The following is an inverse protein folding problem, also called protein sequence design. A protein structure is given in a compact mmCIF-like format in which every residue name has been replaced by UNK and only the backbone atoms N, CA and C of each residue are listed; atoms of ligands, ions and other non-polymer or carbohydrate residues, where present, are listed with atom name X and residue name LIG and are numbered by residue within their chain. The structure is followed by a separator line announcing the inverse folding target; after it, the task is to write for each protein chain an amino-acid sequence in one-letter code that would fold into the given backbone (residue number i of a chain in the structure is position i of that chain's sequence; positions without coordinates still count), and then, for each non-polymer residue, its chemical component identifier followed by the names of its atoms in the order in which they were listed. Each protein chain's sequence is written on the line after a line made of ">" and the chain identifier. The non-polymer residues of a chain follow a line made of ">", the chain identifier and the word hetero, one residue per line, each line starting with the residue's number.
data_IF_153578269360
#
_entry.id   IF_153578269360
#
_cell.length_a   1.000
_cell.length_b   1.000
_cell.length_c   1.000
_cell.angle_alpha   90.00
_cell.angle_beta   90.00
_cell.angle_gamma   90.00
#
_symmetry.space_group_name_H-M   'P 1'
#
loop_
_entity.id
_entity.type
_entity.pdbx_description
1 polymer ?
#
# COMPACT_ATOMS: atom_id res chain seq x y z
N UNK A 1 7.31 -5.61 24.26
CA UNK A 1 6.11 -4.53 23.54
C UNK A 1 5.42 -5.03 22.74
N UNK A 2 3.80 -5.22 23.47
CA UNK A 2 3.28 -5.34 23.13
C UNK A 2 1.96 -5.27 21.64
N UNK A 3 2.24 -6.23 21.26
CA UNK A 3 1.49 -5.61 19.77
C UNK A 3 -0.68 -5.96 19.66
N UNK A 4 -0.83 -5.28 19.49
CA UNK A 4 -2.47 -5.08 19.74
C UNK A 4 -2.88 -4.73 18.04
N UNK A 5 -4.10 -5.75 18.04
CA UNK A 5 -4.96 -5.57 17.03
C UNK A 5 -5.59 -4.28 16.65
N UNK A 6 -5.70 -3.10 15.88
CA UNK A 6 -6.39 -2.47 15.46
C UNK A 6 -7.63 -2.33 16.62
N UNK A 7 -8.68 -1.70 16.48
CA UNK A 7 -9.57 -1.00 16.97
C UNK A 7 -10.31 -0.69 16.18
N UNK A 8 -11.95 -0.80 15.98
CA UNK A 8 -12.67 -0.11 15.19
C UNK A 8 -12.22 1.51 14.98
N UNK A 9 -12.16 2.23 16.00
CA UNK A 9 -11.83 3.71 16.38
C UNK A 9 -10.77 4.00 15.92
N UNK A 10 -9.57 3.59 15.74
CA UNK A 10 -8.28 3.66 15.52
C UNK A 10 -8.45 3.42 13.38
N UNK A 11 -9.61 2.57 13.05
CA UNK A 11 -9.85 2.68 11.64
C UNK A 11 -10.46 3.80 10.85
N UNK A 12 -11.48 4.33 11.72
CA UNK A 12 -12.16 4.98 11.25
C UNK A 12 -11.38 6.45 11.79
N UNK A 13 -10.53 6.40 12.78
CA UNK A 13 -9.62 7.86 12.87
C UNK A 13 -8.68 8.27 11.13
N UNK A 14 -7.72 6.56 10.64
CA UNK A 14 -6.85 6.57 9.96
C UNK A 14 -7.61 7.20 8.61
N UNK A 15 -9.12 6.73 8.50
CA UNK A 15 -9.79 6.84 7.24
C UNK A 15 -9.98 8.35 7.23
N UNK A 16 -10.49 9.03 8.17
CA UNK A 16 -10.61 10.61 7.56
C UNK A 16 -9.49 11.32 8.15
N UNK A 17 -8.82 11.12 8.61
CA UNK A 17 -7.19 11.76 8.60
C UNK A 17 -6.56 11.56 7.20
N UNK A 18 -5.98 10.25 6.54
CA UNK A 18 -6.19 10.22 5.43
C UNK A 18 -6.85 10.86 4.22
N UNK A 19 -7.73 11.46 4.24
CA UNK A 19 -8.63 12.42 3.65
C UNK A 19 -8.51 13.67 3.55
N UNK A 20 -7.96 14.02 5.22
CA UNK A 20 -7.80 15.60 5.91
C UNK A 20 -6.58 15.45 4.76
N UNK A 21 -5.67 14.64 4.75
CA UNK A 21 -3.91 15.35 4.78
C UNK A 21 -4.29 15.48 2.66
N UNK A 22 -5.09 14.88 2.49
CA UNK A 22 -5.14 15.04 0.81
C UNK A 22 -5.95 16.56 0.46
N UNK A 23 -6.38 17.16 1.77
CA UNK A 23 -7.27 18.18 1.26
C UNK A 23 -8.83 17.74 0.45
N UNK A 24 -9.86 16.47 0.71
CA UNK A 24 -10.91 16.05 0.13
C UNK A 24 -11.66 17.14 1.38
N UNK A 25 -12.41 17.92 1.18
CA UNK A 25 -13.19 18.67 1.56
C UNK A 25 -14.12 17.74 1.67
N UNK A 26 -14.85 17.65 3.12
CA UNK A 26 -16.42 16.91 3.20
C UNK A 26 -16.31 15.61 3.53
N UNK A 27 -14.84 15.30 4.34
CA UNK A 27 -14.37 13.68 4.72
C UNK A 27 -14.51 13.72 6.13
N UNK A 28 -14.84 14.53 6.93
CA UNK A 28 -14.26 14.58 8.43
C UNK A 28 -14.56 13.04 9.29
N UNK A 29 -14.00 12.73 10.38
CA UNK A 29 -14.64 11.97 11.43
C UNK A 29 -16.20 11.77 11.02
N UNK A 30 -16.93 12.78 11.53
CA UNK A 30 -18.43 12.63 11.66
C UNK A 30 -19.03 11.99 10.32
N UNK A 31 -18.29 12.45 9.80
CA UNK A 31 -18.68 11.67 8.00
C UNK A 31 -18.04 10.22 7.32
N UNK A 32 -16.93 10.27 7.97
CA UNK A 32 -16.76 8.67 8.12
C UNK A 32 -17.36 7.83 9.09
N UNK A 33 -17.83 8.58 10.19
CA UNK A 33 -18.55 7.26 11.38
C UNK A 33 -20.17 7.12 10.33
N UNK A 34 -20.98 8.56 10.65
CA UNK A 34 -21.88 8.38 9.48
C UNK A 34 -22.15 7.41 8.34
N UNK A 35 -21.12 7.28 7.64
CA UNK A 35 -20.94 6.48 6.60
C UNK A 35 -21.10 4.57 6.92
N UNK A 36 -20.01 4.51 8.04
CA UNK A 36 -20.23 3.33 9.00
C UNK A 36 -21.53 2.65 9.41
N UNK A 37 -21.67 3.40 9.68
CA UNK A 37 -23.48 3.17 10.67
C UNK A 37 -24.40 4.00 9.71
N UNK A 38 -24.30 3.83 8.31
CA UNK A 38 -25.30 3.68 7.68
C UNK A 38 -26.36 4.99 7.50
N UNK A 39 -25.66 6.17 8.35
CA UNK A 39 -26.50 7.30 7.96
C UNK A 39 -26.97 7.97 6.97
N UNK A 40 -25.58 8.11 6.49
CA UNK A 40 -25.15 9.42 5.44
C UNK A 40 -24.05 8.26 4.03
N UNK A 41 -23.79 8.19 3.65
CA UNK A 41 -22.36 7.70 2.85
C UNK A 41 -21.94 8.75 2.04
N UNK A 42 -20.60 9.09 2.55
CA UNK A 42 -19.23 10.04 2.01
C UNK A 42 -19.09 8.39 0.72
N UNK A 43 -18.99 8.76 -0.43
CA UNK A 43 -18.35 8.42 -1.67
C UNK A 43 -16.74 8.02 -0.70
N UNK A 44 -16.00 8.70 -0.65
CA UNK A 44 -14.77 8.66 -0.20
C UNK A 44 -14.68 7.73 0.86
N UNK A 45 -15.50 8.46 2.14
CA UNK A 45 -15.12 7.08 2.97
C UNK A 45 -15.64 5.88 2.77
N UNK A 46 -16.52 5.82 1.98
CA UNK A 46 -17.35 4.20 1.76
C UNK A 46 -16.54 2.95 1.10
N UNK A 47 -15.31 3.77 -0.02
CA UNK A 47 -14.88 3.11 -0.88
C UNK A 47 -13.48 2.01 0.11
N UNK A 48 -12.75 3.29 0.99
CA UNK A 48 -12.23 3.19 2.03
C UNK A 48 -12.85 2.23 3.45
N UNK A 49 -13.51 2.64 3.68
CA UNK A 49 -14.27 1.47 4.52
C UNK A 49 -14.39 -0.05 4.34
N UNK A 50 -14.59 -0.12 2.68
CA UNK A 50 -15.20 -1.38 1.95
C UNK A 50 -13.73 -1.77 2.01
N UNK A 51 -12.49 -1.26 1.62
CA UNK A 51 -11.19 -1.92 1.41
C UNK A 51 -11.03 -2.59 2.86
N UNK A 52 -11.17 -1.37 3.61
CA UNK A 52 -10.85 -2.22 5.33
C UNK A 52 -11.50 -3.97 5.30
N UNK A 53 -12.60 -3.42 5.18
CA UNK A 53 -13.54 -4.51 5.70
C UNK A 53 -12.98 -5.90 4.54
N UNK A 54 -12.72 -5.77 3.39
CA UNK A 54 -11.87 -6.35 2.20
C UNK A 54 -11.01 -7.07 2.60
N UNK A 55 -10.22 -6.07 3.47
CA UNK A 55 -8.69 -7.10 3.65
C UNK A 55 -8.91 -7.55 5.04
N UNK A 56 -9.56 -7.52 6.49
CA UNK A 56 -9.74 -7.93 7.60
C UNK A 56 -10.60 -8.89 7.34
N UNK A 57 -11.41 -9.16 6.73
CA UNK A 57 -12.20 -10.54 6.28
C UNK A 57 -11.89 -11.63 5.29
N UNK A 58 -11.09 -10.72 4.11
CA UNK A 58 -10.78 -11.86 3.04
C UNK A 58 -9.70 -11.51 2.52
N UNK A 59 -8.48 -10.65 3.71
CA UNK A 59 -7.05 -11.04 2.85
C UNK A 59 -6.17 -11.33 3.85
N UNK A 60 -6.04 -10.93 4.79
CA UNK A 60 -4.77 -10.92 6.50
C UNK A 60 -4.65 -12.50 6.79
N UNK A 61 -5.83 -13.22 6.35
CA UNK A 61 -5.73 -15.00 6.90
C UNK A 61 -6.19 -15.39 6.20
N UNK A 62 -6.20 -15.23 4.77
CA UNK A 62 -6.00 -15.85 3.22
C UNK A 62 -4.80 -16.20 3.34
N UNK A 63 -4.60 -17.21 1.96
CA UNK A 63 -3.70 -17.38 1.27
C UNK A 63 -2.77 -16.33 0.38
N UNK A 64 -4.07 -15.44 0.12
CA UNK A 64 -3.31 -14.82 -1.18
C UNK A 64 -2.71 -13.21 -0.33
N UNK A 65 -2.50 -12.77 0.86
CA UNK A 65 -1.42 -12.41 1.20
C UNK A 65 -0.14 -12.98 2.21
N UNK A 66 0.65 -12.26 1.68
CA UNK A 66 1.07 -11.46 0.88
C UNK A 66 1.19 -11.86 -0.35
N UNK A 67 1.60 -13.07 -0.73
CA UNK A 67 1.45 -13.93 -2.28
C UNK A 67 1.60 -15.19 -1.95
N UNK A 68 0.47 -15.75 -2.95
CA UNK A 68 0.34 -17.61 -2.72
C UNK A 68 1.54 -18.19 -3.30
N UNK A 69 2.42 -17.26 -3.87
CA UNK A 69 3.35 -17.78 -4.78
C UNK A 69 5.19 -16.98 -4.25
N UNK A 70 6.15 -17.64 -3.53
CA UNK A 70 7.39 -16.83 -3.12
C UNK A 70 8.54 -18.09 -3.28
N UNK A 71 9.87 -17.46 -4.37
CA UNK A 71 10.25 -16.42 -5.01
C UNK A 71 9.01 -16.12 -6.42
N UNK A 72 8.14 -15.08 -6.43
CA UNK A 72 8.12 -14.54 -8.16
C UNK A 72 8.84 -14.92 -8.83
N UNK A 73 9.04 -15.39 -9.87
CA UNK A 73 10.13 -15.09 -11.23
C UNK A 73 9.61 -14.81 -12.34
N UNK A 74 8.65 -14.45 -12.44
CA UNK A 74 7.80 -14.29 -14.06
C UNK A 74 6.89 -12.99 -13.89
N UNK A 75 6.28 -12.35 -14.85
CA UNK A 75 5.66 -10.97 -15.11
C UNK A 75 4.13 -11.64 -15.00
N UNK A 76 4.23 -13.19 -15.64
CA UNK A 76 2.79 -13.75 -15.44
C UNK A 76 2.43 -14.00 -14.06
N UNK A 77 3.35 -14.74 -13.08
CA UNK A 77 3.34 -14.59 -12.15
C UNK A 77 2.84 -14.06 -11.15
N UNK A 78 3.21 -12.75 -11.21
CA UNK A 78 3.21 -11.91 -10.57
C UNK A 78 1.64 -11.46 -10.74
N UNK A 79 1.21 -11.40 -12.29
CA UNK A 79 -0.50 -11.00 -12.05
C UNK A 79 -1.17 -11.90 -11.70
N UNK A 80 -0.85 -13.32 -11.46
CA UNK A 80 -1.80 -14.18 -10.67
C UNK A 80 -1.79 -13.67 -8.67
N UNK A 81 -0.41 -13.38 -8.19
CA UNK A 81 -0.36 -13.20 -7.20
C UNK A 81 -1.17 -11.48 -6.28
N UNK A 82 -0.65 -10.47 -7.24
CA UNK A 82 -1.34 -9.12 -6.94
C UNK A 82 -2.58 -9.00 -7.26
N UNK A 83 -3.61 -9.87 -7.25
CA UNK A 83 -5.21 -9.99 -7.97
C UNK A 83 -5.67 -8.75 -6.73
N UNK A 84 -4.97 -9.08 -5.49
CA UNK A 84 -5.64 -8.39 -4.13
C UNK A 84 -5.16 -7.12 -4.00
N UNK A 85 -3.89 -6.86 -4.48
CA UNK A 85 -3.66 -5.36 -4.91
C UNK A 85 -4.75 -4.36 -5.67
N UNK A 86 -5.40 -5.18 -6.82
CA UNK A 86 -6.03 -4.37 -7.80
C UNK A 86 -7.43 -4.18 -7.39
N UNK A 87 -8.16 -5.52 -6.23
CA UNK A 87 -9.05 -5.45 -6.00
C UNK A 87 -9.02 -4.42 -4.78
N UNK A 88 -8.48 -4.23 -3.81
CA UNK A 88 -8.08 -3.35 -3.30
C UNK A 88 -8.58 -1.76 -3.58
N UNK A 89 -7.49 -1.82 -4.40
CA UNK A 89 -7.46 -0.44 -5.58
C UNK A 89 -9.03 -0.02 -5.89
N UNK A 90 -9.33 -1.37 -6.43
CA UNK A 90 -10.44 -1.12 -7.34
C UNK A 90 -11.74 -0.30 -6.27
N UNK A 91 -11.85 -1.46 -4.95
CA UNK A 91 -12.80 -1.11 -4.33
C UNK A 91 -12.44 -0.03 -3.22
N UNK A 92 -11.53 0.82 -3.37
CA UNK A 92 -11.23 2.17 -2.47
C UNK A 92 -11.73 2.96 -2.97
N UNK A 93 -11.57 3.11 -4.35
CA UNK A 93 -12.26 3.98 -5.35
C UNK A 93 -13.06 3.84 -6.23
N UNK A 94 -13.93 2.87 -6.01
CA UNK A 94 -14.94 2.25 -7.02
C UNK A 94 -16.29 3.37 -6.62
N UNK A 95 -16.65 3.98 -5.85
CA UNK A 95 -17.76 5.45 -5.62
C UNK A 95 -16.92 6.34 -6.93
N UNK A 96 -15.93 6.43 -6.98
CA UNK A 96 -14.87 7.81 -7.82
C UNK A 96 -14.44 7.12 -8.84
N UNK A 97 -14.75 6.25 -9.28
CA UNK A 97 -14.19 5.58 -10.68
C UNK A 97 -14.64 4.43 -11.72
N UNK A 98 -14.94 4.88 -12.44
CA UNK A 98 -15.50 3.56 -13.25
C UNK A 98 -14.63 2.37 -13.59
N UNK A 99 -14.42 1.70 -12.86
CA UNK A 99 -13.67 0.66 -13.17
C UNK A 99 -13.44 -0.29 -14.39
N UNK A 100 -12.69 0.20 -15.24
CA UNK A 100 -12.23 -0.70 -16.38
C UNK A 100 -11.35 -2.02 -15.62
N UNK A 101 -11.17 -3.23 -16.42
CA UNK A 101 -10.38 -4.09 -16.29
C UNK A 101 -9.09 -3.96 -16.56
N UNK A 102 -8.33 -3.30 -15.46
CA UNK A 102 -6.71 -3.06 -15.06
C UNK A 102 -6.08 -4.73 -15.28
N UNK A 103 -5.16 -4.67 -16.59
CA UNK A 103 -4.47 -5.52 -16.48
C UNK A 103 -3.20 -5.06 -16.12
N UNK A 104 -2.04 -4.99 -15.59
CA UNK A 104 -0.42 -4.85 -15.34
C UNK A 104 0.00 -4.28 -16.46
N UNK A 105 0.02 -5.06 -17.50
CA UNK A 105 0.43 -4.64 -18.65
C UNK A 105 0.08 -3.79 -19.41
N UNK A 106 -1.20 -3.03 -19.14
CA UNK A 106 -2.18 -1.60 -19.17
C UNK A 106 -2.32 -0.69 -18.11
N UNK A 107 -1.04 -0.93 -17.62
CA UNK A 107 -1.01 0.36 -16.56
C UNK A 107 0.07 1.04 -17.09
N UNK A 108 0.62 0.41 -18.13
CA UNK A 108 1.53 0.74 -19.03
C UNK A 108 1.41 2.31 -19.84
N UNK A 109 -0.29 2.37 -19.86
CA UNK A 109 -0.64 3.50 -21.60
C UNK A 109 -0.42 4.78 -20.61
N UNK A 110 -0.79 4.99 -19.36
CA UNK A 110 -1.41 6.01 -18.48
C UNK A 110 -0.65 7.33 -18.03
N UNK A 111 0.74 7.21 -17.89
CA UNK A 111 1.82 8.07 -17.48
C UNK A 111 2.86 8.28 -17.93
N UNK A 112 2.69 9.94 -19.00
CA UNK A 112 3.82 10.46 -19.44
C UNK A 112 4.24 11.52 -18.64
N UNK A 113 3.74 12.07 -17.88
CA UNK A 113 3.48 13.47 -17.02
C UNK A 113 4.33 12.90 -15.46
N UNK A 114 5.39 14.27 -14.88
CA UNK A 114 5.13 14.47 -13.52
C UNK A 114 4.13 14.69 -12.88
N UNK A 115 3.96 14.25 -11.49
CA UNK A 115 3.11 14.57 -10.56
C UNK A 115 3.37 15.73 -9.76
N UNK A 116 3.21 16.94 -9.67
CA UNK A 116 3.42 18.24 -8.65
C UNK A 116 4.20 17.74 -7.82
N UNK A 117 4.30 17.05 -6.92
CA UNK A 117 4.76 16.66 -6.02
C UNK A 117 6.10 15.35 -6.30
N UNK A 118 6.27 15.51 -7.53
CA UNK A 118 7.54 14.66 -7.80
C UNK A 118 8.92 15.58 -8.27
N UNK A 119 9.88 15.51 -7.68
CA UNK A 119 11.50 15.94 -8.55
C UNK A 119 11.86 15.42 -9.05
N UNK A 120 11.36 13.94 -9.62
CA UNK A 120 12.02 12.73 -10.41
C UNK A 120 10.54 12.58 -11.21
N UNK A 121 10.71 11.92 -12.69
CA UNK A 121 9.92 11.07 -13.54
C UNK A 121 9.79 9.59 -12.72
N UNK A 122 8.53 9.42 -12.63
CA UNK A 122 8.18 7.40 -12.56
C UNK A 122 8.86 6.71 -13.22
N UNK A 123 9.22 5.58 -12.77
CA UNK A 123 10.44 4.55 -13.81
C UNK A 123 9.10 4.29 -14.80
N UNK A 124 9.90 4.00 -16.24
CA UNK A 124 9.36 3.82 -17.00
C UNK A 124 8.45 2.81 -17.37
N UNK A 125 7.06 2.69 -17.80
CA UNK A 125 6.27 1.65 -17.20
C UNK A 125 6.71 0.25 -17.56
N UNK A 126 7.31 0.06 -18.63
CA UNK A 126 7.86 -1.21 -18.66
C UNK A 126 8.61 -1.91 -17.36
N UNK A 127 9.32 -1.17 -16.51
CA UNK A 127 9.83 -1.76 -15.44
C UNK A 127 8.98 -1.99 -14.51
N UNK A 128 8.01 -1.28 -14.14
CA UNK A 128 6.87 -1.47 -13.06
C UNK A 128 7.04 -2.93 -12.76
N UNK A 129 6.42 -3.72 -13.60
CA UNK A 129 6.17 -5.10 -13.16
C UNK A 129 7.41 -5.53 -12.32
N UNK A 130 8.38 -5.44 -13.25
CA UNK A 130 10.08 -5.79 -12.18
C UNK A 130 9.83 -5.75 -10.77
N UNK A 131 9.61 -3.72 -10.63
CA UNK A 131 9.64 -3.06 -9.28
C UNK A 131 9.03 -3.98 -8.61
N UNK A 132 7.58 -4.14 -8.82
CA UNK A 132 6.65 -5.02 -7.89
C UNK A 132 6.92 -6.41 -7.71
N UNK A 133 7.35 -7.29 -8.75
CA UNK A 133 8.17 -8.45 -8.32
C UNK A 133 8.95 -8.66 -7.18
N UNK A 134 9.94 -7.38 -7.00
CA UNK A 134 10.97 -7.54 -5.84
C UNK A 134 10.15 -6.79 -4.81
N UNK A 135 9.21 -5.94 -4.81
CA UNK A 135 8.59 -5.35 -3.49
C UNK A 135 7.66 -6.52 -3.02
N UNK A 136 6.66 -7.29 -3.76
CA UNK A 136 6.48 -8.52 -3.73
C UNK A 136 6.97 -9.71 -2.86
N UNK A 137 8.04 -9.62 -3.29
CA UNK A 137 9.11 -10.60 -3.41
C UNK A 137 9.77 -10.28 -1.40
N UNK A 138 10.07 -8.71 -1.35
CA UNK A 138 10.49 -8.64 -0.39
C UNK A 138 9.87 -8.84 0.98
N UNK A 139 8.19 -8.34 0.52
CA UNK A 139 7.25 -8.43 1.79
C UNK A 139 7.03 -9.59 2.23
N UNK A 140 6.77 -10.68 1.24
CA UNK A 140 6.70 -12.14 1.45
C UNK A 140 7.77 -12.99 2.27
N UNK A 141 9.19 -12.39 1.61
CA UNK A 141 10.28 -12.71 2.82
C UNK A 141 10.51 -12.79 3.80
N UNK A 142 9.64 -11.26 4.53
CA UNK A 142 9.91 -10.64 5.90
C UNK A 142 8.56 -11.27 6.43
N UNK A 143 7.54 -11.28 6.25
CA UNK A 143 6.38 -11.90 6.54
C UNK A 143 6.93 -13.42 6.82
N UNK A 144 7.15 -13.87 5.84
CA UNK A 144 7.30 -15.60 6.58
C UNK A 144 8.54 -16.00 7.35
N UNK A 145 9.75 -14.81 7.36
CA UNK A 145 10.51 -15.02 8.67
C UNK A 145 9.40 -14.45 10.33
N UNK A 146 8.40 -14.01 10.16
CA UNK A 146 7.70 -13.72 11.11
C UNK A 146 6.13 -14.52 11.14
N UNK A 147 5.71 -14.82 10.67
CA UNK A 147 4.24 -15.40 10.59
C UNK A 147 4.31 -16.15 11.70
N UNK A 148 5.25 -17.34 11.63
CA UNK A 148 4.90 -18.20 12.61
C UNK A 148 4.67 -17.48 14.67
N UNK A 149 5.41 -16.50 14.47
CA UNK A 149 5.47 -15.31 15.57
C UNK A 149 4.59 -14.43 16.08
N UNK A 150 3.51 -13.86 14.98
CA UNK A 150 2.36 -13.15 14.71
C UNK A 150 1.35 -13.00 16.30
N UNK A 151 1.14 -14.36 16.02
CA UNK A 151 0.96 -14.30 17.81
C UNK A 151 0.83 -14.21 18.63
N UNK A 152 2.41 -14.18 18.46
CA UNK A 152 3.03 -14.03 20.20
C UNK A 152 3.81 -12.82 20.75
N UNK A 153 3.19 -12.81 21.67
CA UNK A 153 3.90 -10.73 22.45
C UNK A 153 5.39 -10.52 22.16
N UNK A 154 5.70 -12.03 22.56
CA UNK A 154 7.84 -11.84 22.22
C UNK A 154 8.24 -12.70 21.13
N UNK A 155 7.76 -13.04 20.44
CA UNK A 155 7.91 -13.88 19.56
C UNK A 155 8.98 -13.45 18.01
N UNK A 156 9.05 -11.80 17.94
CA UNK A 156 9.41 -11.01 17.24
C UNK A 156 10.53 -10.58 17.98
N UNK A 157 11.98 -10.49 17.40
CA UNK A 157 13.36 -9.80 17.72
C UNK A 157 12.71 -8.09 17.67
N UNK A 158 13.55 -7.53 18.36
CA UNK A 158 14.13 -6.42 18.11
C UNK A 158 14.59 -5.73 16.57
N UNK A 159 15.59 -6.77 15.89
CA UNK A 159 15.90 -6.68 14.74
C UNK A 159 14.54 -6.72 13.96
N UNK A 160 13.95 -7.95 13.74
CA UNK A 160 12.90 -8.11 12.99
C UNK A 160 11.82 -7.16 13.08
N UNK A 161 11.62 -6.14 14.33
CA UNK A 161 10.93 -5.84 14.46
C UNK A 161 11.12 -4.23 13.95
N UNK A 162 12.37 -3.97 14.08
CA UNK A 162 13.32 -2.78 12.85
C UNK A 162 12.92 -3.30 11.38
N UNK A 163 13.15 -4.31 10.93
CA UNK A 163 12.95 -4.24 9.47
C UNK A 163 11.73 -4.50 9.20
N UNK A 164 10.80 -4.57 9.91
CA UNK A 164 9.24 -4.70 9.53
C UNK A 164 9.02 -3.03 9.17
N UNK A 165 9.07 -2.51 10.55
CA UNK A 165 8.98 -1.16 10.56
C UNK A 165 9.66 -0.01 9.22
N UNK A 166 10.53 -0.57 9.49
CA UNK A 166 11.38 0.11 8.04
C UNK A 166 10.82 0.14 6.51
N UNK A 167 10.34 -1.60 6.34
CA UNK A 167 9.45 -1.61 5.37
C UNK A 167 8.25 -1.01 5.28
N UNK A 168 7.15 -0.98 6.31
CA UNK A 168 5.97 -0.64 6.60
C UNK A 168 5.76 1.30 6.55
N UNK A 169 6.88 1.94 6.73
CA UNK A 169 6.89 3.27 7.08
C UNK A 169 7.26 3.42 5.62
N UNK A 170 7.68 2.73 4.47
CA UNK A 170 8.69 2.82 3.31
C UNK A 170 7.22 2.97 2.15
N UNK A 171 6.11 2.28 2.85
CA UNK A 171 5.11 2.10 1.59
C UNK A 171 4.17 3.36 0.70
N UNK A 172 4.22 4.41 1.52
CA UNK A 172 3.12 5.00 0.99
C UNK A 172 4.68 6.41 0.29
N UNK A 173 5.77 6.37 0.32
CA UNK A 173 6.62 6.38 -0.56
C UNK A 173 7.02 6.16 -1.75
N UNK A 174 7.08 4.52 -1.42
CA UNK A 174 7.12 3.36 -2.39
C UNK A 174 6.40 4.01 -3.79
N UNK A 175 4.79 3.58 -3.34
CA UNK A 175 3.63 3.70 -3.88
C UNK A 175 3.27 5.27 -4.66
N UNK A 176 3.92 6.56 -3.55
CA UNK A 176 3.84 8.01 -4.75
C UNK A 176 4.91 8.02 -5.81
N UNK A 177 5.78 7.26 -5.86
CA UNK A 177 7.06 7.34 -6.22
C UNK A 177 7.16 6.51 -8.01
N UNK A 178 6.85 5.12 -7.12
CA UNK A 178 6.72 4.03 -8.49
C UNK A 178 5.52 4.23 -9.43
N UNK A 179 3.94 5.02 -8.56
CA UNK A 179 2.82 5.25 -9.04
C UNK A 179 2.47 3.72 -10.09
N UNK A 180 2.53 2.73 -9.53
CA UNK A 180 1.74 1.76 -10.14
C UNK A 180 0.27 1.95 -10.16
N UNK A 181 -0.25 2.91 -9.84
CA UNK A 181 -2.06 2.87 -10.23
C UNK A 181 -2.30 4.52 -11.45
N UNK A 182 -2.95 4.62 -11.66
CA UNK A 182 -3.45 5.65 -12.30
C UNK A 182 -3.70 7.12 -11.43
N UNK A 183 -4.74 6.54 -10.53
CA UNK A 183 -4.67 7.22 -9.34
C UNK A 183 -4.16 7.10 -7.95
N UNK A 184 -4.23 8.23 -6.92
CA UNK A 184 -4.45 8.41 -5.71
C UNK A 184 -3.31 7.34 -4.98
N UNK A 185 -2.02 7.24 -5.38
CA UNK A 185 -1.26 6.07 -4.89
C UNK A 185 -0.59 6.18 -3.45
N UNK A 186 -0.79 7.64 -3.02
CA UNK A 186 -0.68 8.06 -2.02
C UNK A 186 -1.59 7.20 -1.04
N UNK A 187 -2.70 7.46 -1.33
CA UNK A 187 -3.20 7.03 -0.58
C UNK A 187 -3.81 6.10 -0.32
N UNK A 188 -3.62 5.10 -1.42
CA UNK A 188 -3.60 3.62 -1.90
C UNK A 188 -2.10 2.77 -1.10
N UNK A 189 -1.07 3.93 -1.18
CA UNK A 189 -0.06 3.24 -0.18
C UNK A 189 -0.10 3.39 1.53
N UNK A 190 -0.64 4.55 1.91
CA UNK A 190 -1.07 4.76 3.12
C UNK A 190 -2.16 3.14 3.63
N UNK A 191 -3.28 3.02 2.45
CA UNK A 191 -3.88 1.83 2.90
C UNK A 191 -2.83 0.80 3.00
N UNK A 192 -1.87 0.39 2.39
CA UNK A 192 -1.48 -0.99 2.41
C UNK A 192 -0.47 -0.51 3.29
N UNK A 193 0.22 0.38 3.42
CA UNK A 193 1.26 0.45 4.67
C UNK A 193 -0.06 0.13 5.76
N UNK A 194 -1.09 0.03 6.29
CA UNK A 194 -2.08 -0.37 7.58
C UNK A 194 -2.90 -1.98 7.06
N UNK A 195 -2.85 -2.04 6.18
CA UNK A 195 -3.19 -3.59 5.90
C UNK A 195 -2.03 -4.08 6.04
N UNK A 196 -0.65 -3.62 5.98
CA UNK A 196 0.38 -4.79 6.50
C UNK A 196 0.64 -4.91 7.79
N UNK A 197 0.61 -3.74 8.47
CA UNK A 197 0.06 -3.63 9.97
C UNK A 197 -0.74 -4.20 10.52
N UNK A 198 -2.20 -4.40 10.30
CA UNK A 198 -2.97 -5.29 10.49
C UNK A 198 -2.26 -7.15 10.32
N UNK A 199 -2.23 -7.05 8.95
CA UNK A 199 -2.06 -8.57 8.79
C UNK A 199 -0.45 -9.20 9.44
N UNK A 200 0.14 -8.46 10.17
CA UNK A 200 1.49 -7.95 11.40
C UNK A 200 0.91 -8.69 12.77
N UNK A 201 -0.69 -8.20 13.27
CA UNK A 201 -0.93 -8.17 14.39
C UNK A 201 -0.12 -6.08 15.07
N UNK A 202 -0.12 -5.63 14.38
CA UNK A 202 0.67 -4.30 14.49
C UNK A 202 0.35 -3.16 14.66
N UNK A 203 0.07 -2.01 15.56
CA UNK A 203 -1.04 -0.66 15.98
C UNK A 203 -0.73 -0.58 14.46
N UNK A 204 -2.44 0.27 14.30
CA UNK A 204 -2.79 1.09 12.79
C UNK A 204 -1.85 2.46 13.22
N UNK A 205 -1.37 2.89 12.04
CA UNK A 205 -1.19 4.34 11.93
C UNK A 205 -2.01 5.22 11.92
N UNK A 206 -3.28 5.14 13.03
CA UNK A 206 -3.92 6.10 12.46
C UNK A 206 -4.02 7.47 13.11
N UNK A 207 -2.88 8.28 13.19
CA UNK A 207 -2.39 9.47 13.17
C UNK A 207 -1.38 9.65 11.81
N UNK A 208 -1.74 10.18 11.28
CA UNK A 208 -0.77 10.93 9.88
C UNK A 208 0.22 12.21 10.41
N UNK A 209 0.34 11.95 11.24
CA UNK A 209 1.61 12.98 12.23
C UNK A 209 2.69 13.36 11.44
N UNK A 210 2.56 13.22 10.62
CA UNK A 210 3.68 13.74 8.90
C UNK A 210 2.79 15.01 8.25
N UNK A 211 3.24 15.97 8.84
CA UNK A 211 2.39 17.34 7.79
C UNK A 211 3.09 16.92 6.98
N UNK A 212 2.15 17.60 5.30
CA UNK A 212 2.32 17.54 4.31
C UNK A 212 4.01 17.68 4.30
N UNK A 213 4.89 18.52 4.68
CA UNK A 213 6.05 18.82 4.48
C UNK A 213 6.77 17.76 5.20
N UNK A 214 6.45 17.20 5.88
CA UNK A 214 7.63 16.02 6.59
C UNK A 214 7.13 14.91 5.30
N UNK A 215 6.21 14.91 4.91
CA UNK A 215 6.37 13.56 4.10
C UNK A 215 6.86 13.96 2.64
N UNK A 216 6.80 15.16 2.32
CA UNK A 216 7.70 15.56 1.47
C UNK A 216 9.31 16.01 0.78
N UNK A 217 9.49 16.02 2.16
CA UNK A 217 11.02 15.72 2.28
C UNK A 217 11.35 14.37 2.33
N UNK A 218 10.31 13.46 3.04
CA UNK A 218 11.00 12.41 2.97
C UNK A 218 10.47 11.28 1.45
N UNK A 219 9.85 11.88 0.82
CA UNK A 219 9.73 11.60 -0.67
C UNK A 219 10.83 12.07 -1.57
N UNK A 220 10.87 13.35 -1.51
CA UNK A 220 12.61 14.21 -1.95
C UNK A 220 13.82 12.53 -1.91
N UNK A 221 13.93 12.84 -0.52
CA UNK A 221 15.06 11.81 -0.14
C UNK A 221 14.60 10.35 -1.02
N UNK A 222 13.41 9.67 -0.58
CA UNK A 222 13.26 8.55 -1.32
C UNK A 222 13.46 8.46 -2.56
N UNK A 223 13.35 9.50 -3.56
CA UNK A 223 13.59 9.53 -4.88
C UNK A 223 14.69 9.55 -5.22
N UNK A 224 15.73 10.44 -4.53
CA UNK A 224 17.16 10.27 -4.22
C UNK A 224 18.03 9.70 -3.92
N UNK A 225 17.45 8.80 -3.50
CA UNK A 225 18.75 8.09 -2.51
C UNK A 225 18.23 6.08 -2.76
N UNK A 226 16.67 6.29 -2.98
CA UNK A 226 16.41 4.53 -3.10
C UNK A 226 15.36 4.37 -4.27
N UNK A 227 14.92 4.91 -5.38
CA UNK A 227 14.84 4.90 -6.61
C UNK A 227 15.76 4.50 -7.44
N UNK A 228 16.87 5.04 -7.65
CA UNK A 228 17.66 4.63 -8.44
C UNK A 228 18.16 3.65 -8.36
N UNK A 229 18.18 2.62 -7.07
CA UNK A 229 18.67 1.05 -6.85
C UNK A 229 17.38 0.15 -7.47
N UNK A 230 16.30 0.75 -6.81
CA UNK A 230 14.82 0.03 -7.28
C UNK A 230 14.50 0.08 -8.59
N UNK A 231 15.52 0.79 -9.60
CA UNK A 231 15.00 0.88 -11.06
C UNK A 231 16.32 0.37 -11.89
N UNK A 232 17.35 0.25 -11.03
CA UNK A 232 18.71 -0.59 -11.40
C UNK A 232 18.38 -2.33 -11.04
N UNK A 233 17.90 -2.54 -9.80
CA UNK A 233 17.81 -3.91 -9.85
C UNK A 233 16.38 -4.17 -10.41
N UNK A 234 15.48 -3.65 -10.83
CA UNK A 234 14.10 -4.29 -11.86
C UNK A 234 14.82 -4.15 -13.00
N UNK A 235 15.76 -3.63 -13.69
CA UNK A 235 16.51 -3.39 -14.87
C UNK A 235 17.49 -4.92 -15.50
N UNK A 236 18.06 -5.26 -14.35
CA UNK A 236 18.62 -6.38 -14.18
C UNK A 236 17.86 -7.41 -13.88
N UNK A 237 16.47 -7.72 -13.23
CA UNK A 237 15.31 -8.40 -13.51
C UNK A 237 14.95 -8.43 -14.77
N UNK A 238 14.58 -7.84 -15.14
CA UNK A 238 13.83 -7.55 -16.87
C UNK A 238 15.10 -7.97 -17.50
N UNK A 239 16.30 -8.43 -17.71
CA UNK A 239 17.13 -9.04 -18.54
C UNK A 239 17.69 -10.42 -18.17
N UNK A 240 16.93 -11.26 -16.95
CA UNK A 240 16.89 -12.14 -16.53
C UNK A 240 15.69 -12.63 -17.07
N UNK A 241 14.87 -12.55 -17.06
CA UNK A 241 12.97 -12.94 -17.13
C UNK A 241 12.88 -13.23 -18.44
N UNK A 242 13.85 -12.13 -19.23
CA UNK A 242 13.63 -12.49 -21.09
C UNK A 242 14.34 -13.47 -21.34
#
# INVERSE_FOLDING_TARGET
>A
MIIRKPALKDILQFVAETHYVENIDNCTLSDVENTFYKKYQNQYAHGHLLAFNYALNKLVNTTDYPSRLYPIQSVTELENNIHWIKKLYSITFSPLINIENYTLSKINTWRNHLAENTISTAPVPSLIPYIMIEWINNLSTIHNQIKDKLDSPYGISQQQYKTMRELIEQQPLFFSTVQPFNYANNRFGRLIQNIILIGWNMPLNAKVINTYETFKKQLERFQKDTLPTIKQNAQKLMKTIL
#
